data_IF_753256281242
#
_entry.id   IF_753256281242
#
_cell.length_a   1.000
_cell.length_b   1.000
_cell.length_c   1.000
_cell.angle_alpha   90.00
_cell.angle_beta   90.00
_cell.angle_gamma   90.00
#
_symmetry.space_group_name_H-M   'P 1'
#
loop_
_entity.id
_entity.type
_entity.pdbx_description
1 polymer ?
#
# COMPACT_ATOMS: atom_id res chain seq x y z
N UNK A 1 7.05 -11.03 -12.51
CA UNK A 1 6.95 -9.86 -11.81
C UNK A 1 6.06 -9.82 -10.30
N UNK A 2 6.55 -10.00 -8.70
CA UNK A 2 5.98 -10.11 -8.15
C UNK A 2 6.26 -8.96 -7.30
N UNK A 3 5.07 -8.58 -6.30
CA UNK A 3 4.99 -7.92 -5.29
C UNK A 3 5.68 -8.28 -3.80
N UNK A 4 6.52 -8.21 -3.27
CA UNK A 4 6.74 -9.07 -1.48
C UNK A 4 6.42 -7.91 -1.06
N UNK A 5 5.26 -8.40 0.25
CA UNK A 5 5.26 -7.36 1.27
C UNK A 5 6.01 -7.92 2.50
N UNK A 6 5.66 -6.45 3.66
CA UNK A 6 6.34 -6.83 5.21
C UNK A 6 6.08 -8.33 5.88
N UNK A 7 5.24 -8.72 5.36
CA UNK A 7 4.74 -9.77 5.79
C UNK A 7 5.59 -11.06 5.34
N UNK A 8 5.84 -11.01 3.91
CA UNK A 8 6.55 -11.97 3.54
C UNK A 8 5.74 -12.37 2.19
N UNK A 9 4.50 -11.95 1.97
CA UNK A 9 3.23 -12.33 1.42
C UNK A 9 3.70 -11.69 -0.25
N UNK A 10 3.93 -13.03 -1.13
CA UNK A 10 4.47 -12.57 -2.40
C UNK A 10 3.23 -12.23 -2.93
N UNK A 11 2.51 -11.97 -4.29
CA UNK A 11 1.75 -11.98 -4.84
C UNK A 11 2.25 -11.40 -6.42
N UNK A 12 1.64 -12.36 -7.12
CA UNK A 12 2.08 -12.09 -8.64
C UNK A 12 1.40 -10.89 -9.43
N UNK A 13 1.91 -9.76 -10.41
CA UNK A 13 1.48 -8.84 -10.67
C UNK A 13 1.87 -8.74 -12.00
N UNK A 14 1.86 -7.56 -12.71
CA UNK A 14 1.97 -7.30 -14.26
C UNK A 14 3.40 -6.89 -14.20
N UNK A 15 4.00 -6.79 -15.20
CA UNK A 15 5.51 -5.93 -15.54
C UNK A 15 5.19 -4.81 -15.54
N UNK A 16 4.12 -4.08 -15.85
CA UNK A 16 3.60 -2.65 -15.87
C UNK A 16 3.24 -2.13 -14.59
N UNK A 17 3.62 -2.74 -13.66
CA UNK A 17 3.52 -2.02 -12.30
C UNK A 17 4.42 -1.57 -11.51
N UNK A 18 4.19 -0.17 -11.12
CA UNK A 18 5.30 0.62 -10.29
C UNK A 18 4.46 0.80 -8.90
N UNK A 19 5.03 1.31 -8.14
CA UNK A 19 5.07 1.74 -6.84
C UNK A 19 3.86 2.08 -6.26
N UNK A 20 3.45 2.75 -7.13
CA UNK A 20 1.59 3.69 -6.70
C UNK A 20 0.47 3.46 -7.57
N UNK A 21 0.47 2.38 -8.79
CA UNK A 21 -0.21 1.61 -9.47
C UNK A 21 0.30 0.24 -9.33
N UNK A 22 -0.21 -0.92 -8.88
CA UNK A 22 -0.22 -2.18 -9.01
C UNK A 22 -1.19 -2.76 -9.58
N UNK A 23 -0.74 -3.22 -11.16
CA UNK A 23 -1.44 -4.04 -11.76
C UNK A 23 -1.13 -5.94 -12.22
N UNK A 24 -2.31 -6.37 -11.51
CA UNK A 24 -2.69 -8.07 -12.06
C UNK A 24 -4.04 -8.38 -12.68
N UNK A 25 -3.43 -9.26 -13.16
CA UNK A 25 -4.53 -10.04 -13.87
C UNK A 25 -5.60 -11.33 -13.22
N UNK A 26 -7.01 -11.48 -12.71
CA UNK A 26 -8.03 -12.28 -12.11
C UNK A 26 -8.20 -12.97 -12.79
N UNK A 27 -8.67 -14.59 -12.96
CA UNK A 27 -10.13 -15.14 -13.50
C UNK A 27 -11.59 -15.14 -13.19
N UNK A 28 -11.26 -14.35 -11.82
CA UNK A 28 -12.67 -14.21 -10.94
C UNK A 28 -12.45 -12.50 -10.30
N UNK A 29 -13.63 -12.22 -10.19
CA UNK A 29 -13.84 -10.94 -9.30
C UNK A 29 -13.55 -10.98 -7.67
N UNK A 30 -14.03 -12.22 -7.52
CA UNK A 30 -13.95 -12.58 -6.07
C UNK A 30 -12.04 -12.12 -5.62
N UNK A 31 -10.75 -12.40 -6.73
CA UNK A 31 -9.45 -12.44 -6.39
C UNK A 31 -9.31 -11.13 -5.81
N UNK A 32 -9.85 -10.37 -6.66
CA UNK A 32 -9.95 -8.86 -7.01
C UNK A 32 -10.00 -8.16 -5.31
N UNK A 33 -10.45 -8.73 -4.37
CA UNK A 33 -10.93 -8.40 -3.13
C UNK A 33 -10.13 -8.50 -2.34
N UNK A 34 -9.79 -10.32 -2.63
CA UNK A 34 -8.69 -10.94 -1.64
C UNK A 34 -7.23 -10.20 -1.97
N UNK A 35 -6.83 -10.15 -2.94
CA UNK A 35 -5.74 -9.30 -2.97
C UNK A 35 -5.62 -8.19 -2.60
N UNK A 36 -6.71 -7.62 -2.60
CA UNK A 36 -6.59 -5.48 -1.91
C UNK A 36 -6.63 -6.60 -0.39
N UNK A 37 -7.17 -7.13 0.31
CA UNK A 37 -6.95 -7.26 1.80
C UNK A 37 -5.49 -7.69 1.86
N UNK A 38 -4.55 -7.83 1.71
CA UNK A 38 -3.37 -8.05 1.74
C UNK A 38 -2.44 -7.24 1.34
N UNK A 39 -3.17 -5.96 1.04
CA UNK A 39 -2.90 -4.11 1.20
C UNK A 39 -2.81 -3.56 2.04
N UNK A 40 -2.72 -3.93 3.39
CA UNK A 40 -2.85 -3.50 4.62
C UNK A 40 -1.93 -2.04 4.99
N UNK A 41 -1.90 -0.99 5.78
CA UNK A 41 -1.09 -0.31 6.20
C UNK A 41 0.19 -0.85 6.89
N UNK A 42 0.47 -2.25 7.31
CA UNK A 42 1.32 -2.91 7.61
C UNK A 42 1.98 -2.91 6.61
N UNK A 43 1.23 -3.70 5.58
CA UNK A 43 2.18 -4.19 4.92
C UNK A 43 2.98 -3.71 3.48
N UNK A 44 2.30 -2.77 3.75
CA UNK A 44 2.96 -1.25 3.00
C UNK A 44 3.83 -0.40 3.48
N UNK A 45 4.16 -0.30 4.58
CA UNK A 45 5.49 0.30 5.29
C UNK A 45 6.62 -0.33 4.77
N UNK A 46 6.63 -1.27 4.13
CA UNK A 46 7.68 -1.43 3.22
C UNK A 46 7.34 -2.83 2.04
N UNK A 47 7.73 -2.45 1.00
CA UNK A 47 7.51 -3.65 0.02
C UNK A 47 8.28 -3.24 -1.08
N UNK A 48 8.79 -5.08 -1.79
CA UNK A 48 9.51 -4.77 -2.91
C UNK A 48 9.16 -5.38 -3.88
N UNK A 49 9.10 -5.03 -5.43
CA UNK A 49 9.40 -5.59 -6.45
C UNK A 49 10.37 -6.68 -6.58
N UNK A 50 10.28 -7.85 -6.79
CA UNK A 50 10.60 -9.04 -7.92
C UNK A 50 10.49 -9.06 -8.88
N UNK A 51 11.67 -10.40 -9.75
CA UNK A 51 11.82 -10.99 -10.52
C UNK A 51 11.24 -12.11 -10.22
N UNK A 52 11.32 -12.85 -11.32
CA UNK A 52 11.00 -14.43 -11.37
C UNK A 52 12.67 -15.59 -10.70
N UNK A 53 13.63 -14.55 -10.73
CA UNK A 53 14.59 -15.10 -10.02
C UNK A 53 14.58 -14.62 -8.79
N UNK A 54 13.78 -13.81 -8.06
CA UNK A 54 13.80 -13.36 -6.80
C UNK A 54 14.71 -12.47 -6.55
N UNK A 55 15.27 -11.74 -7.60
CA UNK A 55 16.35 -10.68 -7.44
C UNK A 55 15.20 -9.17 -7.50
N UNK A 56 15.45 -8.48 -6.25
CA UNK A 56 14.87 -7.46 -5.77
C UNK A 56 15.51 -6.18 -6.77
N UNK A 57 14.34 -5.64 -7.06
CA UNK A 57 14.95 -4.40 -8.53
C UNK A 57 14.21 -3.50 -7.82
N UNK A 58 13.47 -3.05 -6.75
CA UNK A 58 13.09 -1.54 -6.05
C UNK A 58 12.19 -1.68 -4.79
N UNK A 59 12.76 -0.70 -4.25
CA UNK A 59 12.12 -1.69 -2.71
C UNK A 59 11.10 0.19 -2.33
N UNK A 60 10.24 -0.06 -1.27
CA UNK A 60 9.46 1.40 -1.32
C UNK A 60 8.56 1.54 -0.24
N UNK A 61 8.74 2.44 0.23
CA UNK A 61 8.29 2.34 2.01
C UNK A 61 7.25 3.60 1.87
N UNK A 62 6.39 3.58 3.62
CA UNK A 62 5.44 4.22 3.61
C UNK A 62 4.27 4.23 2.29
N UNK A 63 3.90 3.15 2.13
CA UNK A 63 2.68 3.57 1.25
C UNK A 63 1.65 3.46 2.03
N UNK A 64 0.42 3.52 1.42
CA UNK A 64 -1.20 2.93 1.55
C UNK A 64 -2.19 2.80 0.80
N UNK A 65 -2.54 1.95 0.77
CA UNK A 65 -3.88 1.63 0.05
C UNK A 65 -4.72 2.87 -0.37
N UNK A 66 -5.12 3.70 -1.84
CA UNK A 66 -5.76 4.75 -1.65
C UNK A 66 -7.24 3.82 -2.92
N UNK A 67 -7.08 3.26 -3.75
CA UNK A 67 -7.99 2.99 -4.84
C UNK A 67 -7.94 1.37 -5.66
N UNK A 68 -8.60 1.19 -5.96
CA UNK A 68 -8.98 0.00 -6.79
C UNK A 68 -9.69 0.26 -7.76
N UNK A 69 -8.95 0.11 -9.32
CA UNK A 69 -10.16 0.50 -10.60
C UNK A 69 -9.97 -1.60 -11.38
N UNK A 70 -10.93 -1.53 -12.23
CA UNK A 70 -11.04 -2.91 -12.91
C UNK A 70 -11.35 -2.65 -14.24
N UNK A 71 -10.84 -3.41 -14.96
CA UNK A 71 -11.89 -3.93 -15.80
C UNK A 71 -11.80 -5.30 -16.31
N UNK A 72 -12.99 -5.78 -16.95
CA UNK A 72 -13.07 -7.05 -17.60
C UNK A 72 -13.57 -7.31 -18.91
N UNK A 73 -12.30 -8.57 -19.72
CA UNK A 73 -12.37 -8.73 -20.86
C UNK A 73 -12.47 -10.05 -20.99
N UNK A 74 -13.24 -10.60 -21.85
CA UNK A 74 -13.30 -12.40 -22.01
C UNK A 74 -12.94 -13.12 -20.83
N UNK A 75 -13.46 -12.89 -19.86
CA UNK A 75 -13.67 -13.37 -18.60
C UNK A 75 -12.48 -13.00 -17.96
N UNK A 76 -10.95 -12.27 -18.40
CA UNK A 76 -9.69 -11.67 -17.44
C UNK A 76 -10.09 -10.45 -17.21
N UNK A 77 -10.22 -10.42 -15.81
CA UNK A 77 -10.39 -8.68 -14.54
C UNK A 77 -8.92 -8.42 -14.69
N UNK A 78 -8.55 -6.96 -15.20
CA UNK A 78 -7.70 -6.73 -14.86
C UNK A 78 -7.63 -5.30 -14.05
N UNK A 79 -7.03 -5.84 -12.75
CA UNK A 79 -7.18 -4.85 -11.70
C UNK A 79 -6.03 -3.96 -11.43
N UNK A 80 -5.73 -2.67 -11.09
CA UNK A 80 -5.23 -1.65 -11.11
C UNK A 80 -5.19 -1.22 -9.35
N UNK A 81 -4.54 -1.37 -8.26
CA UNK A 81 -4.41 -1.09 -7.04
C UNK A 81 -3.98 0.25 -7.11
N UNK A 82 -4.11 1.54 -6.87
CA UNK A 82 -3.64 2.74 -6.44
C UNK A 82 -2.89 2.98 -5.20
N UNK A 83 -1.75 3.20 -4.89
CA UNK A 83 -1.41 3.23 -3.64
C UNK A 83 -1.12 5.02 -3.91
N UNK A 84 -0.80 5.03 -2.56
CA UNK A 84 -0.14 6.79 -2.15
C UNK A 84 0.88 6.77 -1.13
N UNK A 85 1.98 7.43 -1.40
CA UNK A 85 3.57 7.09 -0.76
C UNK A 85 3.02 8.18 0.19
N UNK A 86 3.18 8.24 1.64
CA UNK A 86 3.15 9.11 2.84
C UNK A 86 4.01 10.26 2.41
N UNK A 87 3.96 11.53 2.73
CA UNK A 87 4.90 12.37 2.69
C UNK A 87 5.40 12.25 4.34
N UNK A 88 6.43 13.27 4.24
CA UNK A 88 7.23 13.42 5.46
C UNK A 88 6.22 14.07 6.62
N UNK A 89 5.52 15.25 6.37
CA UNK A 89 4.51 15.81 7.14
C UNK A 89 3.12 14.45 7.58
N UNK A 90 3.05 13.69 6.05
CA UNK A 90 1.68 12.67 6.24
C UNK A 90 2.24 11.82 7.80
N UNK A 91 3.48 11.28 7.78
CA UNK A 91 4.17 10.40 8.41
C UNK A 91 3.85 11.17 9.87
N UNK A 92 4.33 12.22 9.93
CA UNK A 92 4.96 13.03 11.60
C UNK A 92 3.23 13.01 11.91
N UNK A 93 1.96 13.46 11.16
CA UNK A 93 0.89 13.22 11.65
C UNK A 93 -0.06 12.42 12.16
N UNK A 94 0.40 11.15 10.90
CA UNK A 94 0.19 9.54 11.57
C UNK A 94 1.19 9.43 13.25
N UNK A 95 2.33 9.63 13.44
CA UNK A 95 2.87 9.06 14.40
C UNK A 95 2.25 9.80 15.50
N UNK A 96 1.93 11.52 15.59
CA UNK A 96 1.07 11.75 16.13
C UNK A 96 0.03 11.15 16.74
N UNK A 97 -1.12 10.43 15.88
CA UNK A 97 -2.45 9.98 15.84
C UNK A 97 -2.19 8.35 17.13
N UNK A 98 -0.36 7.52 16.90
CA UNK A 98 -0.49 6.99 17.73
C UNK A 98 -0.43 6.52 18.92
N UNK A 99 0.03 8.14 19.20
CA UNK A 99 0.15 8.50 20.96
C UNK A 99 -0.69 9.53 21.45
N UNK A 100 -2.46 9.53 21.23
CA UNK A 100 -3.44 10.27 21.43
C UNK A 100 -3.35 11.07 22.77
N UNK A 101 -3.16 10.03 24.01
CA UNK A 101 -3.22 10.64 25.23
C UNK A 101 -2.41 11.87 25.46
N UNK A 102 -0.92 11.51 25.08
CA UNK A 102 0.20 12.20 25.11
C UNK A 102 -0.37 13.77 24.01
N UNK A 103 -0.79 13.17 23.13
CA UNK A 103 -0.67 14.62 21.82
C UNK A 103 -2.38 15.89 22.37
N UNK A 104 -3.01 14.83 22.68
CA UNK A 104 -4.03 15.50 22.82
C UNK A 104 -3.61 16.52 24.70
N UNK A 105 -2.71 16.59 25.39
CA UNK A 105 -2.15 17.19 26.28
C UNK A 105 -0.98 18.33 25.34
N UNK A 106 -0.07 18.00 24.86
CA UNK A 106 0.42 18.85 24.10
C UNK A 106 -0.66 20.12 23.39
N UNK A 107 -1.14 19.40 22.60
CA UNK A 107 -1.91 20.36 21.73
C UNK A 107 -2.98 20.86 22.80
N UNK A 108 -3.49 20.75 23.14
CA UNK A 108 -3.99 21.56 24.71
C UNK A 108 -3.43 23.13 25.35
N UNK A 109 -1.99 22.37 25.70
CA UNK A 109 -1.35 23.46 26.20
C UNK A 109 -0.93 24.24 25.19
N UNK A 110 -0.36 23.26 24.04
CA UNK A 110 -0.13 25.05 22.81
C UNK A 110 -1.78 25.69 22.57
N UNK A 111 -2.72 25.09 22.60
CA UNK A 111 -3.57 26.67 22.02
C UNK A 111 -3.87 27.19 23.56
N UNK A 112 -3.93 26.56 24.32
CA UNK A 112 -3.92 27.58 25.96
C UNK A 112 -2.73 28.86 26.24
N UNK A 113 -1.92 28.24 25.45
CA UNK A 113 -0.60 29.02 25.27
C UNK A 113 -1.03 30.73 24.26
N UNK A 114 -2.01 30.06 23.37
CA UNK A 114 -1.95 30.81 21.92
C UNK A 114 -3.44 31.97 22.70
#
# INVERSE_FOLDING_TARGET
>A
MKIKLKDNTELTVTESSIATAIVTNFNNAASIETFRQKLTDDNLTEFKFTNNADDTFGIYKNYTFDSVTYSEKDGVFTATYNLHQYSDIEIRIKELEITPSLQDSAIDDLASAN
#
